data_IF_247479999272
#
_entry.id   IF_247479999272
#
_cell.length_a   1.000
_cell.length_b   1.000
_cell.length_c   1.000
_cell.angle_alpha   90.00
_cell.angle_beta   90.00
_cell.angle_gamma   90.00
#
_symmetry.space_group_name_H-M   'P 1'
#
loop_
_entity.id
_entity.type
_entity.pdbx_description
1 polymer ?
#
# COMPACT_ATOMS: atom_id res chain seq x y z
N UNK A 1 1.14 24.52 -42.59
CA UNK A 1 2.23 23.55 -41.98
C UNK A 1 1.47 24.15 -40.46
N UNK A 2 0.54 22.72 -39.84
CA UNK A 2 0.80 23.28 -38.49
C UNK A 2 0.38 21.51 -38.06
N UNK A 3 1.58 20.82 -38.18
CA UNK A 3 1.17 19.34 -37.94
C UNK A 3 1.57 18.86 -35.89
N UNK A 4 0.70 19.06 -35.20
CA UNK A 4 0.42 18.42 -34.06
C UNK A 4 1.87 17.52 -33.46
N UNK A 5 2.58 18.71 -32.44
CA UNK A 5 3.34 17.68 -31.12
C UNK A 5 2.23 17.26 -30.25
N UNK A 6 1.66 16.36 -30.92
CA UNK A 6 1.13 15.19 -29.72
C UNK A 6 2.48 14.50 -28.88
N UNK A 7 2.94 15.23 -27.73
CA UNK A 7 3.49 14.70 -26.47
C UNK A 7 2.65 13.16 -26.38
N UNK A 8 3.26 12.01 -26.91
CA UNK A 8 3.17 10.58 -26.46
C UNK A 8 3.52 10.88 -24.94
N UNK A 9 2.56 10.14 -23.91
CA UNK A 9 3.33 9.60 -22.82
C UNK A 9 4.02 8.42 -22.89
N UNK A 10 5.24 8.50 -22.68
CA UNK A 10 5.63 7.31 -22.42
C UNK A 10 5.41 6.55 -20.85
N UNK A 11 4.58 5.58 -21.10
CA UNK A 11 4.35 4.67 -19.99
C UNK A 11 5.43 3.52 -20.20
N UNK A 12 6.61 4.13 -19.05
CA UNK A 12 7.62 2.88 -19.07
C UNK A 12 6.96 1.93 -18.05
N UNK A 13 6.64 0.70 -18.93
CA UNK A 13 5.58 -0.34 -18.51
C UNK A 13 6.96 -0.82 -18.35
N UNK A 14 8.06 -0.55 -17.81
CA UNK A 14 8.59 -1.56 -17.34
C UNK A 14 7.82 -2.71 -15.73
N UNK A 15 8.60 -3.51 -15.85
CA UNK A 15 7.73 -4.71 -15.08
C UNK A 15 7.45 -4.13 -13.51
N UNK A 16 7.42 -3.24 -13.23
CA UNK A 16 7.07 -3.19 -11.44
C UNK A 16 5.57 -3.19 -11.62
N UNK A 17 5.05 -4.49 -11.92
CA UNK A 17 3.14 -4.35 -10.61
C UNK A 17 3.34 -3.40 -9.59
N UNK A 18 2.69 -2.45 -9.32
CA UNK A 18 2.48 -1.80 -8.02
C UNK A 18 2.51 -2.52 -7.38
N UNK A 19 2.58 -2.87 -6.33
CA UNK A 19 2.07 -3.95 -5.35
C UNK A 19 0.98 -3.62 -4.85
N UNK A 20 -0.05 -4.31 -5.15
CA UNK A 20 -1.43 -4.56 -4.50
C UNK A 20 -1.49 -4.04 -3.23
N UNK A 21 -2.29 -3.44 -2.54
CA UNK A 21 -2.97 -3.24 -1.19
C UNK A 21 -2.93 -4.59 -0.38
N UNK A 22 -3.30 -4.89 -0.98
CA UNK A 22 -3.23 -6.69 -0.12
C UNK A 22 -1.92 -7.24 0.17
N UNK A 23 -1.04 -7.02 -0.56
CA UNK A 23 0.04 -7.57 -0.92
C UNK A 23 0.87 -6.68 0.09
N UNK A 24 1.10 -5.38 0.10
CA UNK A 24 1.21 -4.70 1.13
C UNK A 24 1.05 -5.06 2.57
N UNK A 25 -0.47 -4.88 2.98
CA UNK A 25 -0.62 -5.00 3.88
C UNK A 25 -0.54 -6.90 4.78
N UNK A 26 -0.48 -7.34 3.71
CA UNK A 26 0.06 -8.81 4.04
C UNK A 26 1.43 -8.46 4.32
N UNK A 27 2.47 -8.27 3.71
CA UNK A 27 3.75 -7.61 3.68
C UNK A 27 4.41 -7.08 5.20
N UNK A 28 3.42 -5.86 5.75
CA UNK A 28 3.42 -5.32 6.82
C UNK A 28 3.15 -6.09 7.70
N UNK A 29 1.90 -7.01 8.04
CA UNK A 29 1.43 -7.48 8.88
C UNK A 29 2.64 -8.69 9.10
N UNK A 30 3.31 -9.20 8.05
CA UNK A 30 4.69 -10.30 8.73
C UNK A 30 5.84 -9.67 9.53
N UNK A 31 5.96 -8.66 8.94
CA UNK A 31 7.34 -8.00 9.59
C UNK A 31 7.00 -7.27 10.76
N UNK A 32 5.55 -7.33 10.95
CA UNK A 32 5.19 -6.65 12.53
C UNK A 32 5.18 -7.93 13.04
N UNK A 33 4.47 -9.18 13.04
CA UNK A 33 4.88 -10.05 13.90
C UNK A 33 6.26 -10.97 14.43
N UNK A 34 7.42 -10.92 12.47
CA UNK A 34 8.71 -11.05 13.17
C UNK A 34 9.44 -10.28 14.46
N UNK A 35 8.84 -8.90 14.28
CA UNK A 35 9.18 -8.08 15.17
C UNK A 35 8.34 -7.89 16.75
N UNK A 36 7.42 -9.26 17.14
CA UNK A 36 6.57 -9.07 18.16
C UNK A 36 6.04 -7.89 17.98
N UNK A 37 5.51 -7.06 17.20
CA UNK A 37 4.41 -6.44 17.59
C UNK A 37 2.85 -6.94 17.53
N UNK A 38 1.98 -5.87 18.23
CA UNK A 38 0.42 -6.65 17.83
C UNK A 38 0.05 -5.73 16.69
N UNK A 39 -0.05 -7.06 15.09
CA UNK A 39 -0.17 -6.24 13.96
C UNK A 39 -1.20 -4.97 13.81
N UNK A 40 -2.03 -5.94 14.43
CA UNK A 40 -3.91 -5.10 14.36
C UNK A 40 -3.59 -3.73 14.25
N UNK A 41 -3.20 -3.43 15.69
CA UNK A 41 -2.97 -2.42 16.34
C UNK A 41 -2.05 -1.29 15.87
N UNK A 42 -0.73 -1.71 15.20
CA UNK A 42 -0.01 -0.70 14.26
C UNK A 42 -0.79 -0.88 13.19
N UNK A 43 -1.31 -1.79 12.58
CA UNK A 43 -2.20 -1.18 10.82
C UNK A 43 -2.77 0.09 11.24
N UNK A 44 -3.48 -0.44 12.42
CA UNK A 44 -4.85 0.36 12.48
C UNK A 44 -4.26 2.10 13.05
N UNK A 45 -3.15 1.99 13.76
CA UNK A 45 -2.61 3.17 14.39
C UNK A 45 -2.06 3.81 12.54
N UNK A 46 -1.34 3.09 12.15
CA UNK A 46 -1.25 4.19 10.64
C UNK A 46 -1.77 4.44 9.95
N UNK A 47 -3.18 3.68 9.59
CA UNK A 47 -4.26 4.09 8.83
C UNK A 47 -4.73 5.55 9.20
N UNK A 48 -5.36 5.09 10.36
CA UNK A 48 -5.71 6.93 11.20
C UNK A 48 -4.64 7.85 10.96
N UNK A 49 -3.36 7.68 11.76
CA UNK A 49 -3.06 9.30 11.95
C UNK A 49 -1.85 9.30 10.87
N UNK A 50 -1.44 8.15 9.81
CA UNK A 50 -0.27 8.52 8.55
C UNK A 50 0.83 8.25 9.19
N UNK A 51 0.86 8.14 10.69
CA UNK A 51 2.55 7.90 11.09
C UNK A 51 3.53 7.12 10.42
N UNK A 52 4.18 6.68 9.75
CA UNK A 52 5.13 6.03 9.32
C UNK A 52 5.72 4.71 10.94
N UNK A 53 5.84 5.85 11.57
CA UNK A 53 6.47 5.23 13.10
C UNK A 53 5.48 3.93 13.75
N UNK A 54 4.22 3.89 13.29
CA UNK A 54 3.65 2.28 13.78
C UNK A 54 4.24 1.30 12.49
N UNK A 55 4.70 1.48 11.44
CA UNK A 55 5.08 0.16 10.90
C UNK A 55 6.78 0.26 11.00
N UNK A 56 7.31 -0.98 11.45
CA UNK A 56 8.59 -1.17 11.57
C UNK A 56 9.39 -0.92 10.02
N UNK A 57 10.97 -0.68 9.88
CA UNK A 57 11.47 -0.81 9.26
C UNK A 57 11.74 -2.14 8.37
N UNK A 58 11.73 -3.21 9.24
CA UNK A 58 11.77 -4.36 8.86
C UNK A 58 11.33 -4.88 7.31
N UNK A 59 11.72 -5.98 6.86
CA UNK A 59 11.64 -6.58 5.70
C UNK A 59 11.40 -5.27 4.29
N UNK A 60 11.64 -4.04 4.28
CA UNK A 60 10.84 -2.57 3.68
C UNK A 60 9.37 -2.39 4.02
N UNK A 61 8.98 -2.96 5.11
CA UNK A 61 7.25 -3.06 4.82
C UNK A 61 6.89 -1.41 5.37
N UNK A 62 7.95 -0.44 6.02
CA UNK A 62 7.35 0.98 5.93
C UNK A 62 7.59 1.46 4.73
N UNK A 63 8.40 1.26 4.01
CA UNK A 63 9.13 2.18 2.75
C UNK A 63 7.48 1.34 1.76
N UNK A 64 6.89 0.10 1.66
CA UNK A 64 5.84 -0.18 0.58
C UNK A 64 4.59 0.20 1.26
N UNK A 65 4.45 -0.04 2.66
CA UNK A 65 3.26 0.96 3.08
C UNK A 65 2.96 2.26 2.54
N UNK A 66 4.41 3.38 2.15
CA UNK A 66 4.38 4.28 2.01
C UNK A 66 4.19 4.56 0.31
N UNK A 67 4.07 3.60 -0.26
CA UNK A 67 3.98 3.42 -1.91
C UNK A 67 2.33 3.78 -2.23
N UNK A 68 1.26 3.63 -1.15
CA UNK A 68 0.13 3.74 -1.60
C UNK A 68 -0.62 4.74 -0.67
N UNK A 69 -1.68 5.33 -1.06
CA UNK A 69 -2.76 6.45 -0.29
C UNK A 69 -3.37 5.44 0.61
N UNK A 70 -3.00 6.23 1.83
CA UNK A 70 -4.03 5.83 2.82
C UNK A 70 -5.38 5.29 2.59
N UNK A 71 -5.92 6.08 1.73
CA UNK A 71 -7.44 5.75 1.27
C UNK A 71 -7.93 4.50 0.38
N UNK A 72 -6.59 4.49 -0.25
CA UNK A 72 -6.55 3.54 -1.04
C UNK A 72 -6.36 2.07 -0.15
N UNK A 73 -5.73 1.95 0.76
CA UNK A 73 -5.35 0.77 1.94
C UNK A 73 -6.53 0.56 1.93
N UNK A 74 -7.82 1.50 2.79
CA UNK A 74 -8.75 1.64 3.84
C UNK A 74 -10.11 1.44 2.31
N UNK A 75 -9.92 2.17 1.53
CA UNK A 75 -10.93 1.24 0.35
C UNK A 75 -10.97 -0.40 0.40
N UNK A 76 -9.60 -0.79 -0.05
CA UNK A 76 -9.13 -2.07 -0.27
C UNK A 76 -9.86 -3.22 0.93
N UNK A 77 -9.71 -2.67 2.10
CA UNK A 77 -10.10 -3.30 3.34
C UNK A 77 -11.71 -3.49 3.34
N UNK A 78 -12.65 -2.50 2.89
CA UNK A 78 -13.84 -1.80 3.09
C UNK A 78 -14.29 -3.04 1.89
N UNK A 79 -13.73 -2.78 1.30
CA UNK A 79 -14.17 -3.62 -0.42
C UNK A 79 -14.21 -5.04 0.05
N UNK A 80 -12.85 -5.82 0.50
CA UNK A 80 -12.72 -7.18 0.96
C UNK A 80 -14.15 -7.50 2.16
N UNK A 81 -13.93 -6.57 3.12
CA UNK A 81 -14.66 -6.89 4.42
C UNK A 81 -16.47 -6.88 4.11
N UNK A 82 -16.71 -6.34 2.82
CA UNK A 82 -17.71 -6.58 2.19
C UNK A 82 -17.98 -7.49 1.23
N UNK A 83 -17.13 -8.17 0.55
CA UNK A 83 -16.84 -9.12 -0.66
C UNK A 83 -17.58 -10.14 0.59
N UNK A 84 -16.74 -10.69 1.41
CA UNK A 84 -17.01 -11.62 1.99
C UNK A 84 -18.24 -11.84 3.17
N UNK A 85 -18.98 -10.77 3.42
CA UNK A 85 -20.71 -10.73 4.07
C UNK A 85 -21.42 -10.66 3.14
N UNK A 86 -21.47 -11.29 1.99
CA UNK A 86 -22.75 -11.38 1.10
C UNK A 86 -22.61 -12.46 0.07
#
# INVERSE_FOLDING_TARGET
>A
MDSMDKTVKFNVTGDEQEASSEEILLAVYEALKQKDYNPINQIVGYLLSGDPAYIPRHNNARSLVRKKERDELIEELVRYYLAGHR
#
